data_IF_149995566931
#
_entry.id   IF_149995566931
#
_cell.length_a   1.000
_cell.length_b   1.000
_cell.length_c   1.000
_cell.angle_alpha   90.00
_cell.angle_beta   90.00
_cell.angle_gamma   90.00
#
_symmetry.space_group_name_H-M   'P 1'
#
loop_
_entity.id
_entity.type
_entity.pdbx_description
1 polymer ?
#
# COMPACT_ATOMS: atom_id res chain seq x y z
N UNK A 1 27.41 10.44 -10.75
CA UNK A 1 26.78 8.83 -10.96
C UNK A 1 25.24 9.37 -11.22
N UNK A 2 24.61 8.46 -12.37
CA UNK A 2 23.40 8.60 -12.42
C UNK A 2 22.76 8.29 -11.64
N UNK A 3 21.36 8.82 -10.95
CA UNK A 3 20.43 8.70 -10.15
C UNK A 3 19.60 7.70 -11.46
N UNK A 4 19.17 6.49 -10.45
CA UNK A 4 17.87 5.91 -10.69
C UNK A 4 16.38 6.48 -11.19
N UNK A 5 16.17 6.67 -12.70
CA UNK A 5 15.16 6.98 -12.71
C UNK A 5 13.62 5.99 -12.28
N UNK A 6 13.17 5.73 -11.38
CA UNK A 6 12.39 4.33 -10.67
C UNK A 6 11.13 4.70 -11.77
N UNK A 7 10.49 6.08 -12.42
CA UNK A 7 9.27 5.63 -12.89
C UNK A 7 9.71 5.25 -14.08
N UNK A 8 10.92 5.73 -14.66
CA UNK A 8 10.90 4.75 -16.36
C UNK A 8 11.29 3.34 -15.93
N UNK A 9 11.78 2.71 -14.72
CA UNK A 9 11.77 1.03 -14.48
C UNK A 9 9.95 0.38 -13.89
N UNK A 10 9.00 1.40 -13.73
CA UNK A 10 7.94 1.07 -13.70
C UNK A 10 7.66 0.79 -14.69
N UNK A 11 7.51 1.73 -15.69
CA UNK A 11 7.16 1.97 -17.11
C UNK A 11 7.60 0.53 -18.14
N UNK A 12 8.63 0.51 -18.11
CA UNK A 12 9.27 -0.46 -18.39
C UNK A 12 8.69 -1.97 -18.05
N UNK A 13 8.59 -2.21 -16.71
CA UNK A 13 8.44 -3.61 -16.31
C UNK A 13 6.51 -3.52 -16.89
N UNK A 14 5.97 -2.54 -16.43
CA UNK A 14 4.19 -2.64 -17.17
C UNK A 14 4.47 -3.15 -18.56
N UNK A 15 5.52 -2.58 -19.44
CA UNK A 15 5.25 -2.46 -20.63
C UNK A 15 5.62 -4.34 -20.67
N UNK A 16 6.70 -4.96 -20.28
CA UNK A 16 7.23 -5.96 -19.86
C UNK A 16 5.84 -7.04 -19.51
N UNK A 17 4.79 -6.83 -18.76
CA UNK A 17 4.44 -7.60 -17.38
C UNK A 17 2.65 -7.26 -18.32
N UNK A 18 2.17 -6.56 -18.35
CA UNK A 18 1.05 -6.18 -18.80
C UNK A 18 0.25 -6.38 -20.66
N UNK A 19 -0.71 -6.14 -20.66
CA UNK A 19 -1.09 -6.41 -22.04
C UNK A 19 -2.58 -6.47 -22.20
N UNK A 20 -3.29 -6.75 -23.34
CA UNK A 20 -4.50 -6.73 -23.13
C UNK A 20 -5.09 -8.00 -22.15
N UNK A 21 -4.23 -9.29 -23.07
CA UNK A 21 -4.53 -10.50 -22.44
C UNK A 21 -3.93 -10.92 -21.11
N UNK A 22 -2.87 -9.95 -20.25
CA UNK A 22 -2.30 -10.06 -19.20
C UNK A 22 -2.49 -9.17 -18.36
N UNK A 23 -3.65 -9.15 -17.32
CA UNK A 23 -3.80 -8.30 -16.53
C UNK A 23 -3.50 -8.64 -14.96
N UNK A 24 -1.24 -8.52 -14.59
CA UNK A 24 -1.70 -8.85 -13.57
C UNK A 24 -2.10 -8.35 -11.91
N UNK A 25 -2.11 -8.79 -10.99
CA UNK A 25 -2.51 -8.76 -9.90
C UNK A 25 -1.62 -7.90 -8.62
N UNK A 26 -1.57 -7.04 -8.58
CA UNK A 26 -1.03 -6.23 -7.56
C UNK A 26 -1.42 -5.70 -6.42
N UNK A 27 -1.22 -5.91 -5.29
CA UNK A 27 -1.34 -5.41 -3.85
C UNK A 27 -0.94 -3.99 -3.62
N UNK A 28 -1.26 -2.68 -3.56
CA UNK A 28 -0.93 -1.51 -3.12
C UNK A 28 -1.52 -1.60 -1.52
N UNK A 29 -0.63 -1.18 -0.82
CA UNK A 29 -0.58 -1.11 0.86
C UNK A 29 -0.60 0.42 0.53
N UNK A 30 -1.44 0.77 1.58
CA UNK A 30 -2.14 2.37 1.75
C UNK A 30 -2.63 2.89 3.20
N UNK A 31 -1.78 3.91 3.81
CA UNK A 31 -2.54 4.40 4.95
C UNK A 31 -3.36 5.24 4.92
N UNK A 32 -4.20 5.99 3.44
CA UNK A 32 -5.19 6.75 3.11
C UNK A 32 -5.66 7.16 2.09
N UNK A 33 -6.92 7.78 1.82
CA UNK A 33 -7.60 7.84 0.33
C UNK A 33 -6.46 9.05 0.00
N UNK A 34 -6.30 10.09 0.71
CA UNK A 34 -5.59 11.17 -0.38
C UNK A 34 -4.48 10.55 -1.05
N UNK A 35 -3.44 9.81 -0.29
CA UNK A 35 -2.09 9.26 -0.17
C UNK A 35 -2.63 8.40 -2.03
N UNK A 36 -3.45 7.40 -1.90
CA UNK A 36 -3.70 6.36 -2.48
C UNK A 36 -3.79 6.72 -4.36
N UNK A 37 -4.67 8.05 -4.07
CA UNK A 37 -5.66 8.75 -5.16
C UNK A 37 -5.26 8.41 -6.88
N UNK A 38 -3.20 9.27 -6.49
CA UNK A 38 -3.00 9.13 -7.93
C UNK A 38 -2.38 7.63 -8.19
N UNK A 39 -1.85 6.98 -7.34
CA UNK A 39 -1.76 5.37 -7.60
C UNK A 39 -2.00 4.71 -8.11
N UNK A 40 -3.87 4.65 -7.65
CA UNK A 40 -4.96 3.66 -8.12
C UNK A 40 -5.18 4.75 -9.24
N UNK A 41 -5.03 5.52 -9.68
CA UNK A 41 -5.43 6.20 -11.01
C UNK A 41 -4.11 6.00 -12.19
N UNK A 42 -3.06 5.86 -12.11
CA UNK A 42 -2.14 5.00 -12.40
C UNK A 42 -2.32 3.53 -12.71
N UNK A 43 -2.51 2.59 -11.34
CA UNK A 43 -1.73 1.55 -11.85
C UNK A 43 -3.33 0.70 -12.25
N UNK A 44 -4.32 1.23 -11.54
CA UNK A 44 -5.80 0.53 -12.46
C UNK A 44 -5.92 0.43 -13.76
N UNK A 45 -5.46 1.26 -14.72
CA UNK A 45 -4.79 1.02 -16.06
C UNK A 45 -4.62 -0.03 -16.35
N UNK A 46 -3.45 -0.92 -16.09
CA UNK A 46 -2.96 -2.31 -16.24
C UNK A 46 -3.01 -3.31 -15.38
N UNK A 47 -3.14 -2.78 -14.23
CA UNK A 47 -3.30 -4.09 -13.26
C UNK A 47 -4.82 -4.19 -12.51
N UNK A 48 -4.68 -5.46 -12.30
CA UNK A 48 -6.17 -5.55 -10.95
C UNK A 48 -5.24 -5.02 -9.86
N UNK A 49 -5.71 -4.23 -9.55
CA UNK A 49 -5.65 -3.50 -7.93
C UNK A 49 -5.56 -4.30 -6.85
N UNK A 50 -5.65 -4.88 -5.85
CA UNK A 50 -6.08 -4.54 -4.92
C UNK A 50 -5.76 -3.45 -3.22
N UNK A 51 -5.69 -3.08 -2.82
CA UNK A 51 -5.70 -2.14 -2.16
C UNK A 51 -6.08 -2.67 -0.91
N UNK A 52 -4.27 -2.50 0.18
CA UNK A 52 -4.42 -3.55 1.59
C UNK A 52 -3.75 -1.98 2.72
N UNK A 53 -4.86 -2.22 3.40
CA UNK A 53 -5.22 -1.08 4.54
C UNK A 53 -4.61 -2.00 5.55
N UNK A 54 -3.58 -2.08 5.92
CA UNK A 54 -2.92 -2.21 7.65
C UNK A 54 -1.70 -1.45 7.62
N UNK A 55 -2.35 -1.03 9.56
CA UNK A 55 -2.07 0.52 9.28
C UNK A 55 -2.10 0.11 10.73
N UNK A 56 -0.94 -0.49 11.89
CA UNK A 56 -1.26 -0.59 13.06
C UNK A 56 -0.53 0.22 13.93
N UNK A 57 -0.33 1.28 13.34
CA UNK A 57 0.74 2.71 13.31
C UNK A 57 -0.59 3.89 13.51
N UNK A 58 -1.66 3.99 13.32
CA UNK A 58 -2.52 4.67 12.95
C UNK A 58 -3.57 4.83 14.28
N UNK A 59 -3.25 6.02 15.47
CA UNK A 59 -4.02 6.49 16.46
C UNK A 59 -4.16 7.65 16.69
N UNK A 60 -5.77 8.07 17.16
CA UNK A 60 -6.58 7.24 17.49
C UNK A 60 -7.71 6.25 17.30
N UNK A 61 -7.78 5.14 17.80
CA UNK A 61 -8.99 4.07 16.58
C UNK A 61 -10.14 4.80 15.75
N UNK A 62 -10.96 5.86 16.32
CA UNK A 62 -11.36 6.23 15.52
C UNK A 62 -10.93 7.33 13.96
N UNK A 63 -9.75 7.34 14.09
CA UNK A 63 -8.61 8.32 12.88
C UNK A 63 -8.76 6.79 12.26
N UNK A 64 -7.88 5.78 12.68
CA UNK A 64 -7.66 4.65 11.63
C UNK A 64 -9.26 4.41 10.77
N UNK A 65 -10.53 3.75 11.35
CA UNK A 65 -11.90 3.69 11.13
C UNK A 65 -12.11 4.49 9.88
N UNK A 66 -12.21 6.22 10.38
CA UNK A 66 -12.45 6.87 9.26
C UNK A 66 -11.26 7.14 7.90
N UNK A 67 -10.29 6.90 8.12
CA UNK A 67 -9.08 6.23 6.74
C UNK A 67 -10.14 5.33 6.12
N UNK A 68 -10.30 3.86 6.98
CA UNK A 68 -10.59 2.88 6.27
C UNK A 68 -11.65 3.24 5.62
N UNK A 69 -12.61 3.58 6.23
CA UNK A 69 -13.74 4.00 5.53
C UNK A 69 -13.90 4.83 4.11
N UNK A 70 -12.93 5.91 4.29
CA UNK A 70 -12.73 6.49 3.66
C UNK A 70 -11.95 6.30 2.27
N UNK A 71 -11.26 5.32 2.30
CA UNK A 71 -10.45 4.62 1.39
C UNK A 71 -11.51 3.88 0.29
N UNK A 72 -11.92 3.09 1.49
CA UNK A 72 -13.65 2.30 0.55
C UNK A 72 -14.50 3.06 -0.25
N UNK A 73 -15.00 4.36 0.27
CA UNK A 73 -15.90 4.98 -0.34
C UNK A 73 -14.43 5.67 -1.31
N UNK A 74 -13.66 5.73 -1.76
CA UNK A 74 -12.59 6.46 -2.55
C UNK A 74 -12.89 5.24 -4.10
N UNK A 75 -12.85 4.34 -3.63
CA UNK A 75 -12.83 3.16 -4.28
C UNK A 75 -13.68 2.72 -5.01
N UNK A 76 -15.01 3.16 -4.26
CA UNK A 76 -16.51 2.94 -5.10
C UNK A 76 -16.49 3.58 -5.81
N UNK A 77 -16.28 4.93 -5.30
CA UNK A 77 -17.08 6.11 -6.60
C UNK A 77 -15.71 6.79 -7.67
N UNK A 78 -14.23 6.26 -7.43
CA UNK A 78 -13.62 6.64 -7.99
C UNK A 78 -13.96 5.57 -9.40
N UNK A 79 -13.77 6.57 -10.37
CA UNK A 79 -13.73 5.83 -12.09
C UNK A 79 -12.25 4.56 -12.46
N UNK A 80 -12.39 3.26 -12.67
CA UNK A 80 -11.26 3.25 -12.93
C UNK A 80 -11.46 1.99 -14.39
N UNK A 81 -10.03 1.33 -15.22
CA UNK A 81 -10.41 1.02 -15.79
C UNK A 81 -10.43 -0.63 -15.62
N UNK A 82 -9.60 -1.30 -14.53
CA UNK A 82 -10.07 -2.13 -13.87
C UNK A 82 -10.28 -2.58 -12.63
N UNK A 83 -11.26 -2.75 -12.02
CA UNK A 83 -12.04 -2.85 -10.67
C UNK A 83 -10.88 -3.03 -9.72
N UNK A 84 -11.08 -2.18 -8.63
CA UNK A 84 -10.19 -2.06 -7.53
C UNK A 84 -10.85 -2.69 -6.52
N UNK A 85 -10.24 -3.42 -5.17
CA UNK A 85 -10.28 -4.43 -4.37
C UNK A 85 -10.01 -3.41 -3.37
N UNK A 86 -10.37 -3.58 -2.24
CA UNK A 86 -10.04 -3.38 -1.26
C UNK A 86 -9.91 -4.73 0.10
N UNK A 87 -9.32 -4.94 0.68
CA UNK A 87 -8.49 -5.66 2.13
C UNK A 87 -8.02 -4.66 3.37
N UNK A 88 -8.49 -4.66 4.35
CA UNK A 88 -8.78 -4.35 5.67
C UNK A 88 -7.61 -5.45 6.36
N UNK A 89 -6.32 -5.00 6.74
CA UNK A 89 -5.36 -6.14 7.85
C UNK A 89 -6.07 -5.73 8.66
N UNK A 90 -5.43 -7.05 9.74
CA UNK A 90 -5.81 -6.61 11.38
C UNK A 90 -4.97 -5.67 11.49
N UNK A 91 -5.91 -4.89 12.16
CA UNK A 91 -5.91 -3.27 13.41
C UNK A 91 -5.03 -3.83 14.83
N UNK A 92 -4.06 -4.27 15.01
CA UNK A 92 -3.05 -4.88 15.94
C UNK A 92 -1.87 -3.72 16.57
N UNK A 93 -1.89 -2.86 17.34
CA UNK A 93 -1.66 -1.52 17.84
C UNK A 93 -1.02 -2.26 18.64
N UNK A 94 -0.70 -3.41 19.52
CA UNK A 94 0.04 -3.99 20.15
C UNK A 94 1.74 -4.77 19.34
N UNK A 95 1.28 -5.12 18.22
CA UNK A 95 2.40 -4.89 16.87
C UNK A 95 3.04 -3.94 17.24
N UNK A 96 2.56 -2.80 16.47
CA UNK A 96 3.53 -1.02 16.14
C UNK A 96 4.03 -0.81 17.83
N UNK A 97 3.31 -0.94 18.96
CA UNK A 97 4.02 -0.66 20.18
C UNK A 97 5.69 -1.42 20.57
N UNK A 98 5.15 -2.72 20.21
CA UNK A 98 6.20 -3.35 20.63
C UNK A 98 7.16 -3.61 19.73
N UNK A 99 7.25 -3.07 18.28
CA UNK A 99 8.42 -2.25 17.23
C UNK A 99 8.95 -1.31 17.80
N UNK A 100 7.94 0.26 18.44
CA UNK A 100 8.41 0.94 18.32
C UNK A 100 9.16 1.30 20.13
N UNK A 101 9.20 0.18 20.87
CA UNK A 101 9.79 0.65 22.07
C UNK A 101 10.98 0.40 22.75
N UNK A 102 11.51 1.47 22.84
CA UNK A 102 12.93 2.23 22.84
C UNK A 102 13.30 2.96 22.17
N UNK A 103 12.17 3.44 21.03
CA UNK A 103 12.39 4.22 20.43
C UNK A 103 11.18 5.61 19.93
N UNK A 104 10.49 5.89 21.35
CA UNK A 104 9.82 6.64 21.28
C UNK A 104 10.36 8.28 21.14
N UNK A 105 11.27 8.60 21.70
CA UNK A 105 11.90 9.76 21.91
C UNK A 105 12.74 9.84 20.45
N UNK A 106 13.32 8.84 19.32
CA UNK A 106 13.67 9.67 18.12
C UNK A 106 12.49 9.99 17.58
N UNK A 107 12.77 10.90 16.33
CA UNK A 107 12.42 12.37 15.54
C UNK A 107 11.85 11.44 14.57
N UNK A 108 10.71 12.24 14.23
CA UNK A 108 10.04 11.60 12.71
C UNK A 108 11.14 12.02 11.68
N UNK A 109 11.14 10.94 10.86
CA UNK A 109 12.20 10.34 9.72
C UNK A 109 13.58 9.31 10.13
N UNK A 110 13.36 9.35 11.35
CA UNK A 110 14.39 7.96 12.17
C UNK A 110 13.68 6.72 12.08
N UNK A 111 15.04 5.76 12.67
CA UNK A 111 14.65 4.49 13.13
C UNK A 111 13.40 3.97 13.48
N UNK A 112 12.76 4.43 14.22
CA UNK A 112 11.20 4.34 14.03
C UNK A 112 10.35 4.00 12.84
N UNK A 113 10.61 5.76 11.76
CA UNK A 113 10.05 5.07 10.87
C UNK A 113 10.63 4.28 9.97
N UNK A 114 11.72 4.11 9.79
CA UNK A 114 11.87 3.06 9.14
C UNK A 114 11.64 1.76 9.47
N UNK A 115 11.80 1.00 11.09
CA UNK A 115 11.10 0.00 11.25
C UNK A 115 9.91 -0.28 11.22
N UNK A 116 8.96 1.05 11.33
CA UNK A 116 7.21 1.03 10.53
C UNK A 116 6.99 1.21 9.41
N UNK A 117 7.98 1.39 8.59
CA UNK A 117 7.63 1.07 6.80
C UNK A 117 8.00 -0.77 6.56
N UNK A 118 9.30 -1.16 7.21
CA UNK A 118 9.19 -2.49 7.76
C UNK A 118 8.13 -3.37 7.88
N UNK A 119 7.65 -2.94 8.99
CA UNK A 119 6.89 -3.62 9.55
C UNK A 119 5.29 -3.86 8.61
N UNK A 120 4.79 -2.67 7.69
CA UNK A 120 4.12 -2.73 7.06
C UNK A 120 4.68 -3.23 5.47
N UNK A 121 5.28 -2.90 5.19
CA UNK A 121 5.83 -3.56 3.84
C UNK A 121 6.15 -5.21 4.05
N UNK A 122 6.67 -5.54 4.99
CA UNK A 122 6.58 -6.90 5.19
C UNK A 122 5.23 -8.02 5.23
N UNK A 123 4.52 -6.86 6.26
CA UNK A 123 3.28 -7.78 6.24
C UNK A 123 2.45 -7.82 4.63
N UNK A 124 2.69 -6.58 4.05
CA UNK A 124 2.47 -7.07 2.61
C UNK A 124 2.53 -7.78 1.64
N UNK A 125 3.89 -8.09 1.81
CA UNK A 125 5.04 -8.70 1.32
C UNK A 125 4.71 -10.43 1.38
N UNK A 126 3.76 -10.76 2.65
CA UNK A 126 3.67 -11.63 3.15
C UNK A 126 2.20 -12.16 2.72
N UNK A 127 1.43 -11.28 2.67
CA UNK A 127 -0.46 -11.05 2.07
C UNK A 127 -0.03 -11.59 0.75
N UNK A 128 0.59 -10.84 -0.22
CA UNK A 128 0.50 -10.66 -1.39
C UNK A 128 1.22 -11.87 -1.92
N UNK A 129 2.07 -12.94 -0.84
CA UNK A 129 2.70 -14.21 -1.52
C UNK A 129 1.93 -15.43 -0.93
N UNK A 130 1.16 -15.29 0.20
CA UNK A 130 0.12 -15.96 0.53
C UNK A 130 -1.53 -16.15 -0.59
N UNK A 131 -1.66 -15.21 -1.17
CA UNK A 131 -2.09 -15.07 -1.97
C UNK A 131 -2.53 -14.61 -3.35
N UNK A 132 -1.13 -15.29 -3.86
CA UNK A 132 -0.38 -15.16 -5.46
C UNK A 132 -0.82 -13.69 -5.96
N UNK A 133 -0.62 -13.04 -5.48
CA UNK A 133 -0.18 -11.44 -6.05
C UNK A 133 1.06 -11.54 -7.12
N UNK A 134 1.00 -10.81 -8.21
CA UNK A 134 2.39 -10.93 -9.23
C UNK A 134 3.51 -9.64 -8.49
N UNK A 135 2.51 -8.69 -7.96
CA UNK A 135 3.68 -7.70 -7.64
C UNK A 135 3.14 -7.36 -6.25
N UNK A 136 3.66 -6.22 -5.31
CA UNK A 136 3.26 -5.40 -4.03
C UNK A 136 3.76 -3.59 -4.00
N UNK A 137 3.23 -3.05 -3.31
CA UNK A 137 3.66 -1.83 -3.15
C UNK A 137 3.02 -0.83 -2.37
N UNK A 138 3.77 0.12 -2.22
CA UNK A 138 2.81 0.40 -0.86
C UNK A 138 2.86 2.49 -1.98
N UNK A 139 1.63 3.53 -1.00
CA UNK A 139 1.73 4.71 -1.46
C UNK A 139 2.92 5.49 -0.86
#
# INVERSE_FOLDING_TARGET
>A
MNAINYQKVMEDLIAQSCGEDKVPKLLLHSCCAPCSSYCIACLAEYFYVTVFYYNPNIYPPEEYHMRAKEQQRFIREFPVHYPVQFVEGIYDTDKFYAMAKGMEDIPEGGERCFACYELRLREAAEYAKAHDFDFFTTT
#
